data_IF_794734439294
#
_entry.id   IF_794734439294
#
_cell.length_a   1.000
_cell.length_b   1.000
_cell.length_c   1.000
_cell.angle_alpha   90.00
_cell.angle_beta   90.00
_cell.angle_gamma   90.00
#
_symmetry.space_group_name_H-M   'P 1'
#
loop_
_entity.id
_entity.type
_entity.pdbx_description
1 polymer ?
#
# COMPACT_ATOMS: atom_id res chain seq x y z
N UNK A 1 -9.84 17.51 29.39
CA UNK A 1 -9.25 16.84 28.87
C UNK A 1 -9.17 16.80 27.41
N UNK A 2 -8.16 16.50 26.82
CA UNK A 2 -7.51 16.43 25.58
C UNK A 2 -8.35 15.64 24.38
N UNK A 3 -8.89 16.42 23.76
CA UNK A 3 -9.61 16.66 21.99
C UNK A 3 -8.89 15.50 20.79
N UNK A 4 -8.51 13.68 21.70
CA UNK A 4 -7.86 13.63 20.44
C UNK A 4 -8.44 13.84 18.90
N UNK A 5 -8.10 13.89 17.91
CA UNK A 5 -8.23 14.43 16.93
C UNK A 5 -8.01 13.10 16.00
N UNK A 6 -9.20 12.22 15.28
CA UNK A 6 -8.99 11.39 14.43
C UNK A 6 -8.38 11.99 12.80
N UNK A 7 -7.84 11.21 12.52
CA UNK A 7 -7.26 11.62 11.23
C UNK A 7 -7.26 10.03 10.08
N UNK A 8 -7.99 10.33 8.97
CA UNK A 8 -8.22 9.72 7.95
C UNK A 8 -7.51 10.19 6.87
N UNK A 9 -6.47 9.08 6.35
CA UNK A 9 -5.56 9.17 5.19
C UNK A 9 -5.87 8.50 4.32
N UNK A 10 -6.50 8.80 2.92
CA UNK A 10 -6.53 8.16 1.91
C UNK A 10 -5.12 7.50 1.08
N UNK A 11 -5.18 6.11 0.88
CA UNK A 11 -4.07 5.69 0.08
C UNK A 11 -4.38 6.70 -1.65
N UNK A 12 -2.94 7.12 -2.24
CA UNK A 12 -3.40 7.88 -3.51
C UNK A 12 -2.46 7.04 -4.69
N UNK A 13 -3.01 6.59 -5.72
CA UNK A 13 -2.52 5.84 -6.48
C UNK A 13 -1.40 7.28 -7.47
N UNK A 14 0.10 6.77 -7.44
CA UNK A 14 1.16 7.27 -7.97
C UNK A 14 1.21 6.83 -9.48
N UNK A 15 0.73 7.11 -10.20
CA UNK A 15 0.46 6.97 -11.74
C UNK A 15 1.36 7.13 -12.18
N UNK A 16 1.96 7.99 -12.19
CA UNK A 16 3.55 8.63 -12.90
C UNK A 16 4.78 7.54 -11.94
N UNK A 17 5.20 7.20 -10.92
CA UNK A 17 5.78 5.99 -10.23
C UNK A 17 5.37 5.07 -10.82
N UNK A 18 4.08 4.78 -10.95
CA UNK A 18 3.73 2.95 -11.90
C UNK A 18 4.24 3.22 -13.05
N UNK A 19 4.02 4.24 -13.64
CA UNK A 19 4.41 4.05 -15.41
C UNK A 19 6.19 3.57 -15.10
N UNK A 20 6.66 4.35 -14.65
CA UNK A 20 8.33 4.45 -14.41
C UNK A 20 8.55 3.15 -14.08
N UNK A 21 8.15 2.47 -13.54
CA UNK A 21 8.26 1.15 -12.76
C UNK A 21 7.94 0.39 -13.75
N UNK A 22 6.75 0.41 -14.53
CA UNK A 22 6.63 -0.27 -15.67
C UNK A 22 7.41 -0.02 -17.06
N UNK A 23 7.59 0.88 -17.17
CA UNK A 23 8.86 1.03 -18.38
C UNK A 23 9.96 0.99 -18.33
N UNK A 24 10.71 0.27 -16.59
CA UNK A 24 11.75 -0.39 -16.59
C UNK A 24 11.24 -1.52 -16.51
N UNK A 25 10.38 -2.96 -16.71
CA UNK A 25 10.40 -3.90 -17.22
C UNK A 25 10.33 -3.78 -18.36
N UNK A 26 9.56 -2.96 -19.04
CA UNK A 26 9.85 -3.25 -20.63
C UNK A 26 11.13 -2.69 -21.31
N UNK A 27 11.76 -1.76 -20.62
CA UNK A 27 13.04 -1.64 -21.31
C UNK A 27 14.40 -2.89 -21.39
N UNK A 28 14.26 -3.25 -20.14
CA UNK A 28 14.75 -4.65 -19.52
C UNK A 28 14.68 -5.57 -21.01
N UNK A 29 12.91 -6.15 -20.75
CA UNK A 29 12.75 -7.05 -21.79
C UNK A 29 13.19 -6.97 -23.53
N UNK A 30 12.90 -5.78 -24.25
CA UNK A 30 13.45 -4.80 -25.09
C UNK A 30 14.62 -4.92 -25.11
N UNK A 31 15.65 -5.05 -24.02
CA UNK A 31 16.88 -5.15 -24.21
C UNK A 31 17.44 -6.56 -24.49
N UNK A 32 16.68 -7.19 -23.77
CA UNK A 32 17.61 -8.69 -23.16
C UNK A 32 18.47 -8.29 -22.42
N UNK A 33 18.16 -7.35 -21.11
CA UNK A 33 18.71 -7.10 -20.09
C UNK A 33 18.40 -7.95 -19.05
N UNK A 34 18.98 -8.72 -17.87
CA UNK A 34 18.69 -8.63 -16.67
C UNK A 34 18.86 -7.51 -15.68
N UNK A 35 17.55 -7.90 -14.85
CA UNK A 35 17.45 -6.92 -13.65
C UNK A 35 18.49 -6.81 -12.82
N UNK A 36 18.93 -5.83 -11.96
CA UNK A 36 19.91 -5.66 -10.98
C UNK A 36 19.34 -7.04 -9.99
N UNK A 37 20.44 -7.65 -9.54
CA UNK A 37 19.95 -8.78 -8.13
C UNK A 37 19.58 -8.19 -7.12
N UNK A 38 17.98 -8.84 -6.78
CA UNK A 38 17.66 -8.28 -5.81
C UNK A 38 16.17 -7.14 -6.27
N UNK A 39 16.71 -6.47 -7.50
CA UNK A 39 15.56 -5.16 -8.01
C UNK A 39 14.34 -6.04 -8.03
N UNK A 40 13.41 -5.45 -7.76
CA UNK A 40 11.43 -5.70 -7.53
C UNK A 40 11.43 -4.71 -8.67
N UNK A 41 10.81 -5.78 -9.56
CA UNK A 41 9.56 -5.10 -10.93
C UNK A 41 8.74 -5.86 -10.57
N UNK A 42 8.19 -4.18 -11.00
CA UNK A 42 6.59 -4.00 -10.71
C UNK A 42 5.40 -5.16 -11.59
N UNK A 43 4.61 -6.08 -10.67
CA UNK A 43 4.09 -7.19 -11.54
C UNK A 43 3.00 -6.43 -12.65
N UNK A 44 2.26 -7.17 -13.76
CA UNK A 44 0.95 -6.19 -14.56
C UNK A 44 -0.07 -6.10 -13.74
N UNK A 45 -0.13 -6.55 -12.83
CA UNK A 45 -1.40 -6.23 -11.64
C UNK A 45 -1.28 -5.60 -10.48
N UNK A 46 0.24 -5.11 -10.43
CA UNK A 46 0.03 -4.07 -9.46
C UNK A 46 0.22 -2.72 -9.62
N UNK A 47 -0.05 -1.78 -8.73
CA UNK A 47 0.11 -0.28 -8.66
C UNK A 47 0.86 -0.05 -7.45
N UNK A 48 1.65 1.16 -8.11
CA UNK A 48 2.06 2.55 -6.81
C UNK A 48 1.39 3.15 -6.35
N UNK A 49 0.87 3.39 -4.59
CA UNK A 49 -0.02 4.07 -4.10
C UNK A 49 1.10 4.91 -2.94
N UNK A 50 0.32 5.95 -2.46
CA UNK A 50 1.99 7.12 -1.63
C UNK A 50 0.20 6.96 -0.79
N UNK A 51 0.93 7.26 0.58
CA UNK A 51 0.56 7.66 2.07
C UNK A 51 1.05 9.26 2.51
N UNK A 52 0.22 10.00 2.22
CA UNK A 52 0.93 11.95 2.61
C UNK A 52 0.78 12.17 3.92
N UNK A 53 1.93 11.92 4.78
CA UNK A 53 1.26 12.15 6.72
C UNK A 53 1.67 13.77 6.44
N UNK A 54 0.31 14.20 6.96
CA UNK A 54 0.25 15.45 7.64
C UNK A 54 0.84 15.51 8.97
N UNK A 55 0.68 14.83 9.78
CA UNK A 55 1.33 14.42 11.32
C UNK A 55 2.03 13.70 11.42
N UNK A 56 3.19 13.48 12.29
CA UNK A 56 3.91 12.04 12.69
C UNK A 56 3.97 11.70 14.07
N UNK A 57 3.43 12.12 15.10
CA UNK A 57 2.59 11.62 15.89
C UNK A 57 1.34 10.71 16.16
N UNK A 58 1.23 9.90 15.35
CA UNK A 58 0.56 9.16 14.97
C UNK A 58 0.00 7.92 15.66
N UNK A 59 -0.91 7.47 16.39
CA UNK A 59 -0.96 5.95 17.14
C UNK A 59 -2.56 5.45 15.70
N UNK A 60 -1.87 4.01 15.58
CA UNK A 60 -2.98 3.26 14.66
C UNK A 60 -4.35 3.40 15.36
N UNK A 61 -5.39 3.72 14.40
CA UNK A 61 -6.95 3.19 14.90
C UNK A 61 -7.46 1.81 14.47
N UNK A 62 -7.59 2.07 12.57
CA UNK A 62 -7.98 1.36 11.93
C UNK A 62 -7.66 1.05 10.40
N UNK A 63 -7.82 0.08 9.62
CA UNK A 63 -7.96 0.11 8.61
C UNK A 63 -9.41 0.73 8.06
N UNK A 64 -9.76 1.02 6.13
CA UNK A 64 -11.12 0.84 5.93
C UNK A 64 -10.67 0.81 4.13
N UNK A 65 -10.81 -0.40 3.92
CA UNK A 65 -10.97 -0.77 2.85
C UNK A 65 -12.14 -1.74 2.38
N UNK A 66 -12.83 -1.21 1.04
CA UNK A 66 -13.68 -1.56 0.67
C UNK A 66 -13.60 -1.81 -0.83
N UNK A 67 -13.61 -3.38 -0.95
CA UNK A 67 -13.82 -3.58 -2.85
C UNK A 67 -15.61 -3.65 -2.73
N UNK A 68 -15.82 -3.07 -3.99
CA UNK A 68 -16.81 -3.31 -4.79
C UNK A 68 -17.72 -3.93 -5.03
N UNK A 69 -16.50 -5.11 -5.72
CA UNK A 69 -17.20 -6.40 -5.87
C UNK A 69 -16.39 -7.77 -5.64
N UNK A 70 -16.31 -8.80 -6.17
CA UNK A 70 -15.63 -10.09 -5.35
C UNK A 70 -13.79 -9.39 -5.78
N UNK A 71 -13.15 -9.74 -5.01
CA UNK A 71 -11.85 -9.72 -5.21
C UNK A 71 -10.69 -10.06 -4.07
N UNK A 72 -9.52 -9.72 -4.43
CA UNK A 72 -8.77 -9.99 -3.96
C UNK A 72 -7.23 -8.56 -3.56
N UNK A 73 -7.32 -8.29 -2.52
CA UNK A 73 -6.11 -6.92 -2.63
C UNK A 73 -5.04 -7.03 -1.94
N UNK A 74 -3.82 -6.62 -2.04
CA UNK A 74 -2.87 -6.96 -1.11
C UNK A 74 -1.54 -5.91 -1.18
N UNK A 75 -2.02 -5.25 -0.26
CA UNK A 75 -1.45 -4.13 0.65
C UNK A 75 0.28 -4.03 1.10
N UNK A 76 1.09 -3.80 0.09
CA UNK A 76 2.77 -4.09 0.89
C UNK A 76 3.26 -2.54 0.71
N UNK A 77 3.83 -2.22 2.13
CA UNK A 77 4.25 -1.14 2.37
C UNK A 77 5.53 -1.38 1.88
N UNK A 78 6.46 -0.32 1.38
CA UNK A 78 8.09 0.14 1.25
C UNK A 78 8.84 0.48 2.46
N UNK A 79 9.81 0.33 2.07
CA UNK A 79 10.76 1.10 3.44
C UNK A 79 10.50 2.48 3.18
N UNK A 80 10.93 3.05 4.34
CA UNK A 80 11.33 4.77 4.50
C UNK A 80 12.36 5.16 3.42
N UNK A 81 13.42 4.43 3.53
CA UNK A 81 14.65 4.41 3.44
C UNK A 81 14.87 4.92 1.12
N UNK A 82 13.81 3.70 1.52
CA UNK A 82 13.29 4.25 -0.36
C UNK A 82 13.39 5.16 -0.94
N UNK A 83 14.21 5.74 -2.04
CA UNK A 83 13.81 7.38 -2.38
C UNK A 83 13.65 6.96 -3.95
N UNK A 84 12.48 6.80 -4.61
CA UNK A 84 12.24 6.39 -6.01
C UNK A 84 12.75 7.02 -7.08
N UNK A 85 12.94 7.98 -6.86
CA UNK A 85 13.97 8.98 -7.45
C UNK A 85 15.33 8.53 -8.02
N UNK A 86 15.91 8.02 -7.49
CA UNK A 86 17.12 8.00 -6.94
C UNK A 86 17.84 6.42 -7.11
N UNK A 87 16.85 5.28 -6.78
CA UNK A 87 17.31 3.69 -6.65
C UNK A 87 15.97 2.89 -7.83
N UNK A 88 16.10 1.69 -8.17
CA UNK A 88 14.87 0.98 -8.20
C UNK A 88 14.81 0.62 -6.98
N UNK A 89 13.10 -0.24 -6.71
CA UNK A 89 13.02 -0.77 -5.44
C UNK A 89 13.66 -1.98 -5.32
N UNK A 90 13.78 -2.87 -4.36
CA UNK A 90 14.58 -4.09 -3.97
C UNK A 90 13.58 -4.52 -3.45
N UNK A 91 13.66 -6.43 -3.61
CA UNK A 91 13.02 -7.15 -2.53
C UNK A 91 13.01 -7.39 -1.37
N UNK A 92 13.78 -6.58 -0.65
CA UNK A 92 14.18 -6.35 0.96
C UNK A 92 13.83 -5.03 1.74
N UNK A 93 13.14 -4.32 0.08
CA UNK A 93 12.55 -3.22 1.17
C UNK A 93 10.88 -3.16 0.78
N UNK A 94 10.62 -4.29 0.44
CA UNK A 94 9.18 -4.75 0.65
C UNK A 94 8.89 -5.10 2.27
N UNK A 95 7.64 -4.33 3.14
CA UNK A 95 8.10 -4.52 4.59
C UNK A 95 7.03 -5.32 4.81
N UNK A 96 7.13 -6.32 6.18
CA UNK A 96 5.65 -7.62 6.18
C UNK A 96 5.64 -7.31 7.62
N UNK A 97 4.24 -7.60 8.23
CA UNK A 97 3.39 -8.07 7.25
C UNK A 97 2.72 -7.32 6.25
N UNK A 98 2.10 -7.90 5.29
CA UNK A 98 1.53 -6.78 4.40
C UNK A 98 -0.36 -7.27 4.39
N UNK A 99 -0.91 -6.33 4.60
CA UNK A 99 -2.67 -6.28 4.46
C UNK A 99 -3.19 -6.61 3.40
N UNK A 100 -3.68 -8.02 4.04
CA UNK A 100 -4.41 -8.45 2.97
C UNK A 100 -6.32 -8.34 3.06
N UNK A 101 -6.64 -8.11 2.04
CA UNK A 101 -8.01 -7.96 1.97
C UNK A 101 -9.42 -8.78 0.94
N UNK A 102 -9.97 -9.59 1.38
CA UNK A 102 -10.86 -10.14 0.06
C UNK A 102 -12.23 -10.31 0.28
N UNK A 103 -12.95 -10.14 -0.47
CA UNK A 103 -14.44 -10.36 -0.53
C UNK A 103 -14.90 -11.82 -1.62
N UNK A 104 -15.51 -13.13 -1.07
CA UNK A 104 -15.92 -13.86 -1.81
C UNK A 104 -17.03 -13.91 -2.61
N UNK A 105 -17.11 -15.21 -3.53
CA UNK A 105 -17.86 -14.64 -4.24
C UNK A 105 -19.70 -15.57 -3.55
N UNK A 106 -20.51 -14.90 -3.42
CA UNK A 106 -21.68 -14.61 -2.65
C UNK A 106 -21.58 -13.95 -1.38
N UNK A 107 -20.58 -13.42 -1.02
CA UNK A 107 -20.71 -12.10 0.05
C UNK A 107 -21.88 -10.73 -0.46
N UNK A 108 -22.79 -10.54 0.00
CA UNK A 108 -23.55 -9.19 0.12
C UNK A 108 -22.47 -7.70 -0.22
N UNK A 109 -23.23 -7.27 -0.89
CA UNK A 109 -22.40 -5.97 -1.89
C UNK A 109 -22.26 -5.13 -0.10
N UNK A 110 -21.68 -4.38 -0.18
CA UNK A 110 -21.70 -3.55 1.29
C UNK A 110 -21.23 -4.19 2.49
N UNK A 111 -21.16 -5.49 2.42
CA UNK A 111 -20.25 -6.41 3.76
C UNK A 111 -18.57 -5.77 4.04
N UNK A 112 -18.23 -5.62 5.36
CA UNK A 112 -16.66 -5.48 5.49
C UNK A 112 -16.30 -6.69 4.75
N UNK A 113 -14.65 -6.13 4.43
CA UNK A 113 -13.98 -6.89 3.78
C UNK A 113 -13.28 -8.12 4.31
N UNK A 114 -13.04 -9.40 4.13
CA UNK A 114 -12.51 -10.51 4.96
C UNK A 114 -10.90 -9.71 5.25
N UNK A 115 -10.36 -9.96 6.48
CA UNK A 115 -8.94 -9.91 6.53
C UNK A 115 -8.13 -10.30 7.47
N UNK A 116 -6.69 -10.45 7.43
CA UNK A 116 -6.06 -11.45 8.52
C UNK A 116 -6.10 -10.25 9.51
N UNK A 117 -6.58 -10.49 10.63
CA UNK A 117 -7.04 -9.09 11.73
C UNK A 117 -5.71 -8.96 12.44
N UNK A 118 -4.80 -10.20 12.68
CA UNK A 118 -3.83 -10.01 13.59
C UNK A 118 -2.51 -8.96 12.30
N UNK A 119 -1.88 -9.69 11.42
CA UNK A 119 -1.29 -8.86 10.51
C UNK A 119 -1.78 -7.55 9.70
N UNK A 120 -2.67 -7.12 10.10
CA UNK A 120 -3.33 -6.22 9.46
C UNK A 120 -3.34 -5.33 10.47
N UNK A 121 -3.57 -5.34 11.74
CA UNK A 121 -3.37 -4.11 13.35
C UNK A 121 -1.54 -4.32 13.26
N UNK A 122 -1.28 -5.28 13.45
CA UNK A 122 0.54 -5.08 12.89
C UNK A 122 1.03 -3.99 12.30
N UNK A 123 0.67 -4.61 11.16
CA UNK A 123 1.05 -3.72 9.65
C UNK A 123 0.71 -2.01 9.59
N UNK A 124 -0.72 -1.78 10.69
CA UNK A 124 -1.40 -0.69 10.78
C UNK A 124 -0.39 0.24 12.00
N UNK A 125 0.02 -0.35 13.04
CA UNK A 125 1.02 0.08 14.02
C UNK A 125 2.62 0.48 13.64
N UNK A 126 2.74 -0.41 12.31
CA UNK A 126 4.15 -0.06 11.65
C UNK A 126 4.01 1.13 10.55
N UNK A 127 2.65 1.16 10.17
CA UNK A 127 2.91 2.64 9.48
C UNK A 127 3.05 3.65 10.26
N UNK A 128 2.30 3.67 11.67
CA UNK A 128 2.27 4.94 12.40
C UNK A 128 3.97 5.50 13.21
N UNK A 129 4.50 4.20 13.23
CA UNK A 129 5.86 4.03 13.45
C UNK A 129 7.27 4.99 12.06
N UNK A 130 6.62 4.31 11.36
CA UNK A 130 7.20 4.44 9.67
C UNK A 130 6.89 6.05 9.44
N UNK A 131 5.90 6.70 10.01
CA UNK A 131 5.47 7.90 9.89
C UNK A 131 6.03 9.10 10.41
N UNK A 132 6.72 8.65 11.65
CA UNK A 132 7.59 9.36 11.93
C UNK A 132 8.78 9.69 11.64
N UNK A 133 9.53 8.47 10.37
CA UNK A 133 10.44 8.89 9.56
C UNK A 133 10.38 10.15 8.48
N UNK A 134 9.79 9.82 7.36
CA UNK A 134 9.11 10.56 6.47
C UNK A 134 7.91 11.53 6.22
N UNK A 135 7.33 11.99 5.63
CA UNK A 135 5.85 12.13 5.59
C UNK A 135 5.27 11.93 4.26
N UNK A 136 6.01 11.04 3.49
CA UNK A 136 5.58 10.37 2.48
C UNK A 136 6.11 9.03 2.41
N UNK A 137 4.83 7.93 2.30
CA UNK A 137 5.58 6.41 2.55
C UNK A 137 4.52 5.92 0.89
N UNK A 138 5.43 5.09 0.14
CA UNK A 138 5.17 3.98 -0.80
C UNK A 138 4.57 3.01 -0.66
N UNK A 139 3.39 2.38 -0.99
CA UNK A 139 3.00 0.59 -1.26
C UNK A 139 2.86 0.45 -2.79
N UNK A 140 2.80 -0.90 -2.54
CA UNK A 140 2.45 -1.77 -3.46
C UNK A 140 1.23 -2.21 -3.55
N UNK A 141 0.20 -1.98 -4.16
CA UNK A 141 -1.26 -2.34 -4.36
C UNK A 141 -1.08 -3.56 -5.62
N UNK A 142 -1.36 -5.35 -4.94
CA UNK A 142 -1.21 -6.07 -6.04
C UNK A 142 -2.98 -6.74 -6.01
N UNK A 143 -3.62 -6.34 -7.47
CA UNK A 143 -4.87 -6.44 -7.27
C UNK A 143 -4.94 -7.89 -7.66
N UNK A 144 -5.74 -8.57 -7.21
CA UNK A 144 -6.31 -9.99 -8.08
C UNK A 144 -7.73 -10.46 -7.76
N UNK A 145 -7.89 -11.51 -8.69
CA UNK A 145 -9.28 -12.00 -8.49
C UNK A 145 -10.50 -10.96 -9.03
N UNK A 146 -10.06 -10.49 -10.40
CA UNK A 146 -11.02 -9.38 -11.05
C UNK A 146 -11.29 -8.37 -9.68
N UNK A 147 -10.56 -8.01 -8.97
CA UNK A 147 -9.93 -6.77 -8.42
C UNK A 147 -9.36 -5.78 -9.28
N UNK A 148 -9.45 -4.18 -9.44
CA UNK A 148 -9.06 -3.22 -9.67
C UNK A 148 -8.63 -2.52 -9.52
N UNK A 149 -7.79 -0.77 -9.69
CA UNK A 149 -7.99 0.19 -8.93
C UNK A 149 -9.38 1.16 -8.84
N UNK A 150 -10.26 1.01 -9.89
CA UNK A 150 -11.34 1.63 -9.85
C UNK A 150 -12.56 0.92 -9.12
N UNK A 151 -12.21 -0.44 -8.69
CA UNK A 151 -13.14 -1.16 -7.45
C UNK A 151 -12.91 -1.67 -6.07
N UNK A 152 -11.43 -0.61 -5.62
CA UNK A 152 -11.48 -0.18 -4.49
C UNK A 152 -11.48 0.78 -3.53
N UNK A 153 -11.71 1.38 -2.49
CA UNK A 153 -11.85 2.35 -1.93
C UNK A 153 -10.43 2.10 -0.69
N UNK A 154 -9.60 2.41 0.01
CA UNK A 154 -8.59 2.45 0.78
C UNK A 154 -8.14 3.68 1.63
N UNK A 155 -8.38 3.60 3.02
CA UNK A 155 -7.49 4.62 4.02
C UNK A 155 -7.40 3.86 4.80
N UNK A 156 -6.63 4.76 5.88
CA UNK A 156 -6.06 4.64 7.44
C UNK A 156 -6.68 5.16 7.90
N UNK A 157 -7.00 5.18 9.04
CA UNK A 157 -7.34 6.28 10.13
C UNK A 157 -6.37 5.96 11.35
N UNK A 158 -5.74 7.18 11.96
CA UNK A 158 -4.92 7.24 13.01
C UNK A 158 -5.22 8.33 14.08
N UNK A 159 -5.16 7.94 15.20
CA UNK A 159 -5.23 8.92 16.11
C UNK A 159 -4.19 9.87 16.46
N UNK A 160 -4.05 11.25 16.48
CA UNK A 160 -3.45 12.11 16.54
C UNK A 160 -2.87 12.37 18.03
N UNK A 161 -1.31 12.01 18.63
CA UNK A 161 -1.11 12.23 19.39
C UNK A 161 -0.56 13.70 19.86
N UNK A 162 -0.85 14.16 20.66
CA UNK A 162 -0.86 15.62 21.16
C UNK A 162 1.06 16.01 21.58
#
# INVERSE_FOLDING_TARGET
>A
DGNESNLELPFRPDSQLTEVMRLRVQSLQQRGQKRQDGERLLLPNEAVYRLDFPKQSLRFLRWKVQLAQVGHLTITATSQLWTPDLTNLMNRQLLEPAGTFWRAPGDPCGMPVQCYEADLHEFGERIAELAKVRKVMYFLFAFAEGCSPETVDSSIAFIVEN
#
